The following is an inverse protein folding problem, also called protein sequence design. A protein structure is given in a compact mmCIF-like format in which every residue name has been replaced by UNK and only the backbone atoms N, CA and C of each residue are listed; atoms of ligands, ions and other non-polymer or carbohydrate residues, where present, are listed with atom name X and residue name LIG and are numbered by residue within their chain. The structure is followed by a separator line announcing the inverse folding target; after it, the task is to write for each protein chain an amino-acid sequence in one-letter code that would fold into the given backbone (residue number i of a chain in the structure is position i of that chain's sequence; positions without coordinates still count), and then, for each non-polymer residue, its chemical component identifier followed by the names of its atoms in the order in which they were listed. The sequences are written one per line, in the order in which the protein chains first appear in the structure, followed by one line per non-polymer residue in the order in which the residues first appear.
data_IF_480828822542
#
_entry.id   IF_480828822542
#
_cell.length_a   1.000
_cell.length_b   1.000
_cell.length_c   1.000
_cell.angle_alpha   90.00
_cell.angle_beta   90.00
_cell.angle_gamma   90.00
#
_symmetry.space_group_name_H-M   'P 1'
#
loop_
_entity.id
_entity.type
_entity.pdbx_description
1 polymer ?
#
# COMPACT_ATOMS: atom_id res chain seq x y z
N UNK A 1 -18.68 -24.20 10.68
CA UNK A 1 -17.56 -24.88 10.21
C UNK A 1 -18.41 -25.36 8.72
N UNK A 2 -17.49 -24.72 7.67
CA UNK A 2 -18.23 -25.51 6.35
C UNK A 2 -18.12 -26.91 6.06
N UNK A 3 -19.35 -27.84 5.84
CA UNK A 3 -18.76 -28.98 5.21
C UNK A 3 -18.00 -29.56 3.83
N UNK A 4 -17.29 -29.65 3.73
CA UNK A 4 -16.41 -29.53 2.48
C UNK A 4 -16.67 -30.75 1.70
N UNK A 5 -17.02 -30.75 0.63
CA UNK A 5 -17.21 -32.50 -0.47
C UNK A 5 -16.45 -32.07 -1.59
N UNK A 6 -16.08 -33.23 -2.01
CA UNK A 6 -15.50 -33.80 -2.92
C UNK A 6 -16.42 -33.99 -4.31
N UNK A 7 -16.19 -33.82 -5.45
CA UNK A 7 -16.92 -34.38 -6.35
C UNK A 7 -16.31 -34.86 -7.55
N UNK A 8 -16.94 -36.12 -7.51
CA UNK A 8 -15.96 -37.23 -8.43
C UNK A 8 -16.13 -37.12 -10.00
N UNK A 9 -15.62 -38.15 -10.78
CA UNK A 9 -15.66 -37.89 -12.33
C UNK A 9 -15.28 -39.00 -12.65
N UNK A 10 -15.74 -39.91 -13.62
CA UNK A 10 -15.36 -40.90 -14.17
C UNK A 10 -14.21 -40.61 -15.48
N UNK A 11 -13.45 -41.54 -15.91
CA UNK A 11 -12.72 -41.31 -17.26
C UNK A 11 -13.05 -40.44 -18.03
N UNK A 12 -14.29 -40.60 -18.15
CA UNK A 12 -14.31 -39.18 -19.44
C UNK A 12 -14.99 -37.93 -18.89
N UNK A 13 -14.87 -37.65 -17.41
CA UNK A 13 -15.56 -36.51 -16.94
C UNK A 13 -16.81 -36.71 -16.53
N UNK A 14 -17.93 -37.73 -16.33
CA UNK A 14 -19.33 -37.72 -15.99
C UNK A 14 -19.20 -37.93 -14.86
N UNK A 15 -20.28 -37.17 -14.05
CA UNK A 15 -19.89 -36.83 -12.55
C UNK A 15 -20.62 -38.17 -11.81
N UNK A 16 -19.96 -38.54 -10.78
CA UNK A 16 -20.23 -39.62 -10.30
C UNK A 16 -21.17 -39.98 -9.25
N UNK A 17 -20.36 -39.11 -8.36
CA UNK A 17 -20.72 -39.33 -6.89
C UNK A 17 -20.17 -37.85 -6.13
N UNK A 18 -20.93 -37.73 -4.92
CA UNK A 18 -20.39 -36.35 -4.01
C UNK A 18 -19.66 -37.11 -2.70
N UNK A 19 -18.47 -37.22 -2.36
CA UNK A 19 -18.05 -37.66 -1.17
C UNK A 19 -17.91 -36.24 0.14
N UNK A 20 -18.57 -36.86 1.33
CA UNK A 20 -18.38 -35.75 2.42
C UNK A 20 -16.62 -35.63 2.76
N UNK A 21 -16.23 -34.84 2.92
CA UNK A 21 -14.70 -34.56 3.28
C UNK A 21 -14.39 -34.20 4.40
N UNK A 22 -13.90 -34.71 5.55
CA UNK A 22 -13.29 -34.02 6.80
C UNK A 22 -12.80 -33.13 6.73
N UNK A 23 -12.82 -31.95 7.25
CA UNK A 23 -11.55 -30.77 7.44
C UNK A 23 -10.65 -31.44 7.82
N UNK A 24 -9.33 -30.83 7.80
CA UNK A 24 -7.93 -31.44 7.91
C UNK A 24 -7.72 -30.63 9.63
N UNK A 25 -7.74 -31.05 10.28
CA UNK A 25 -7.36 -30.29 11.48
C UNK A 25 -6.30 -29.63 11.35
N UNK A 26 -5.89 -28.43 11.54
CA UNK A 26 -5.30 -27.34 12.06
C UNK A 26 -4.45 -27.66 13.37
N UNK A 27 -3.24 -28.19 12.88
CA UNK A 27 -2.76 -28.70 14.24
C UNK A 27 -1.66 -27.29 15.14
N UNK A 28 -0.79 -26.47 14.21
CA UNK A 28 -0.23 -25.40 14.33
C UNK A 28 -0.91 -24.01 13.87
N UNK A 29 -1.65 -22.71 14.62
CA UNK A 29 -1.98 -21.49 13.59
C UNK A 29 -0.40 -20.99 13.67
N UNK A 30 0.43 -20.94 11.66
CA UNK A 30 1.68 -20.09 11.93
C UNK A 30 1.48 -18.53 12.53
N UNK A 31 1.97 -17.95 13.38
CA UNK A 31 1.88 -16.58 13.85
C UNK A 31 2.60 -15.73 13.45
N UNK A 32 2.71 -14.92 12.51
CA UNK A 32 3.67 -14.09 11.49
C UNK A 32 3.45 -13.11 12.12
N UNK A 33 4.78 -12.34 12.85
CA UNK A 33 4.77 -11.68 13.52
C UNK A 33 5.50 -10.28 12.49
N UNK A 34 4.83 -9.66 11.77
CA UNK A 34 4.70 -8.46 10.99
C UNK A 34 5.94 -7.43 11.82
N UNK A 35 7.21 -7.22 11.49
CA UNK A 35 7.47 -5.82 11.97
C UNK A 35 7.29 -4.96 10.98
N UNK A 36 6.59 -4.16 12.24
CA UNK A 36 5.70 -2.73 11.80
C UNK A 36 7.03 -1.78 11.29
N UNK A 37 7.61 -1.27 10.41
CA UNK A 37 8.64 -0.55 9.73
C UNK A 37 7.44 0.61 10.60
N UNK A 38 8.80 1.33 11.92
CA UNK A 38 8.63 2.32 12.06
C UNK A 38 8.64 3.42 11.20
N UNK A 39 7.44 4.32 11.75
CA UNK A 39 7.09 5.67 10.69
C UNK A 39 8.09 6.86 10.72
N UNK A 40 9.27 6.52 9.50
CA UNK A 40 9.72 7.88 9.82
C UNK A 40 9.07 9.52 9.16
N UNK A 41 8.79 9.89 10.37
CA UNK A 41 8.40 10.90 10.33
C UNK A 41 8.89 12.39 9.77
N UNK A 42 9.42 12.27 8.77
CA UNK A 42 10.01 13.69 7.76
C UNK A 42 9.35 15.02 8.37
N UNK A 43 9.64 15.82 8.45
CA UNK A 43 8.88 17.45 8.76
C UNK A 43 9.08 17.54 7.37
N UNK A 44 7.94 18.32 7.12
CA UNK A 44 7.88 18.61 5.72
C UNK A 44 8.53 19.89 6.35
N UNK A 45 9.75 20.40 5.61
CA UNK A 45 9.91 21.51 5.78
C UNK A 45 9.93 22.24 4.63
N UNK A 46 9.05 23.59 4.79
CA UNK A 46 9.28 24.47 3.78
C UNK A 46 10.42 24.54 2.92
N UNK A 47 11.13 24.51 1.70
CA UNK A 47 12.39 25.44 1.24
C UNK A 47 12.62 27.16 1.56
N UNK A 48 13.52 27.33 1.81
CA UNK A 48 14.03 28.61 1.92
C UNK A 48 13.10 29.54 0.95
N UNK A 49 12.68 29.13 -0.20
CA UNK A 49 11.96 30.23 -1.23
C UNK A 49 10.51 30.37 -0.69
N UNK A 50 10.21 28.70 -0.33
CA UNK A 50 8.25 29.25 -0.25
C UNK A 50 8.32 29.48 1.25
N UNK A 51 9.40 29.62 2.09
CA UNK A 51 9.52 29.90 3.81
C UNK A 51 9.46 31.67 3.94
N UNK A 52 10.60 32.18 2.74
CA UNK A 52 10.55 33.52 2.48
C UNK A 52 9.23 34.43 1.88
N UNK A 53 8.16 33.06 1.18
CA UNK A 53 7.05 33.77 0.85
C UNK A 53 5.82 33.73 2.08
N UNK A 54 6.03 32.95 2.67
CA UNK A 54 4.92 32.62 3.99
C UNK A 54 5.27 33.89 4.75
N UNK A 55 6.82 34.03 4.93
CA UNK A 55 7.21 35.33 6.08
C UNK A 55 6.95 36.36 5.53
N UNK A 56 6.72 36.68 4.22
CA UNK A 56 6.34 37.94 3.56
C UNK A 56 7.87 38.82 3.77
N UNK A 57 8.93 38.09 3.61
CA UNK A 57 10.37 38.21 3.29
C UNK A 57 10.66 38.24 1.64
N UNK A 58 9.99 37.89 0.83
CA UNK A 58 10.37 37.35 -0.32
C UNK A 58 10.69 38.74 -1.23
N UNK A 59 12.04 38.68 -2.04
CA UNK A 59 12.09 40.28 -3.17
C UNK A 59 12.32 39.39 -4.00
N UNK A 60 11.40 39.55 -4.89
CA UNK A 60 12.35 39.61 -6.59
C UNK A 60 13.68 39.99 -7.02
N UNK A 61 14.22 39.23 -7.62
CA UNK A 61 15.27 40.72 -7.94
C UNK A 61 15.02 40.63 -9.62
N UNK A 62 14.79 41.93 -9.74
CA UNK A 62 14.30 42.44 -11.25
C UNK A 62 15.58 42.50 -12.09
N UNK A 63 15.51 42.42 -13.23
CA UNK A 63 16.23 42.46 -14.57
C UNK A 63 16.11 43.83 -15.01
N UNK A 64 17.20 44.70 -14.47
CA UNK A 64 17.05 46.39 -14.67
C UNK A 64 16.76 46.56 -16.53
N UNK A 65 17.12 45.38 -17.66
CA UNK A 65 17.13 45.57 -18.79
C UNK A 65 15.66 45.51 -19.26
N UNK A 66 14.98 43.91 -18.85
CA UNK A 66 13.41 44.17 -19.45
C UNK A 66 12.72 44.54 -18.52
N UNK A 67 12.78 44.92 -17.61
CA UNK A 67 11.73 44.91 -16.09
C UNK A 67 11.38 43.61 -15.44
N UNK A 68 11.21 42.25 -15.69
CA UNK A 68 11.22 40.95 -15.37
C UNK A 68 11.56 40.46 -13.98
N UNK A 69 10.91 39.77 -13.54
CA UNK A 69 11.59 38.98 -12.02
C UNK A 69 12.73 37.48 -12.88
N UNK A 70 13.78 37.70 -12.35
CA UNK A 70 14.52 36.86 -12.40
C UNK A 70 14.25 35.13 -11.41
N UNK A 71 14.48 34.18 -12.26
CA UNK A 71 14.07 32.88 -12.14
C UNK A 71 14.78 32.25 -10.83
#
# INVERSE_FOLDING_TARGET
MAKYYGYCYDANGKFTEIIPMDEKPIYEKQTFYREEKKKIVTEEKLCTLHQSIEDGTYKPEIDEETGEELP
#
